data_IF_173106041548
#
_entry.id   IF_173106041548
#
_cell.length_a   1.000
_cell.length_b   1.000
_cell.length_c   1.000
_cell.angle_alpha   90.00
_cell.angle_beta   90.00
_cell.angle_gamma   90.00
#
_symmetry.space_group_name_H-M   'P 1'
#
loop_
_entity.id
_entity.type
_entity.pdbx_description
1 polymer ?
#
# COMPACT_ATOMS: atom_id res chain seq x y z
N UNK A 1 -14.62 33.85 -0.90
CA UNK A 1 -13.83 33.26 -0.48
C UNK A 1 -14.73 32.95 0.94
N UNK A 2 -15.12 33.85 1.27
CA UNK A 2 -15.74 33.78 3.10
C UNK A 2 -16.86 32.90 2.80
N UNK A 3 -17.65 33.24 2.18
CA UNK A 3 -19.24 32.53 2.10
C UNK A 3 -18.97 31.30 1.53
N UNK A 4 -17.63 30.94 0.65
CA UNK A 4 -17.65 29.77 0.65
C UNK A 4 -17.37 28.44 1.61
N UNK A 5 -16.26 29.19 2.44
CA UNK A 5 -15.68 28.37 3.56
C UNK A 5 -16.45 28.57 4.72
N UNK A 6 -17.69 29.24 4.91
CA UNK A 6 -18.97 29.19 6.34
C UNK A 6 -19.67 28.29 5.40
N UNK A 7 -20.24 28.11 4.46
CA UNK A 7 -21.18 26.75 3.30
C UNK A 7 -20.44 25.56 3.38
N UNK A 8 -19.15 25.04 3.51
CA UNK A 8 -18.55 23.93 3.80
C UNK A 8 -18.31 23.74 5.29
N UNK A 9 -18.18 24.56 6.58
CA UNK A 9 -18.24 24.44 7.86
C UNK A 9 -19.89 24.10 8.05
N UNK A 10 -20.58 24.80 7.21
CA UNK A 10 -21.80 24.67 8.03
C UNK A 10 -22.72 22.65 7.40
N UNK A 11 -21.79 22.00 6.57
CA UNK A 11 -22.17 20.79 6.04
C UNK A 11 -21.01 19.39 7.26
N UNK A 12 -20.34 19.98 8.02
CA UNK A 12 -19.62 19.36 8.61
C UNK A 12 -20.09 18.64 9.91
N UNK A 13 -21.33 19.11 10.26
CA UNK A 13 -22.06 18.40 11.66
C UNK A 13 -22.60 17.33 11.19
N UNK A 14 -22.94 17.64 9.94
CA UNK A 14 -23.92 16.03 9.78
C UNK A 14 -23.17 15.38 9.42
N UNK A 15 -21.81 15.70 8.91
CA UNK A 15 -20.95 14.57 8.31
C UNK A 15 -20.16 13.74 9.65
N UNK A 16 -20.19 14.56 10.58
CA UNK A 16 -19.25 13.97 11.77
C UNK A 16 -19.75 12.18 11.92
N UNK A 17 -21.15 12.31 11.95
CA UNK A 17 -21.66 10.60 12.37
C UNK A 17 -20.89 10.13 11.56
N UNK A 18 -20.42 9.62 10.21
CA UNK A 18 -20.29 8.89 9.15
C UNK A 18 -18.68 8.76 9.85
N UNK A 19 -17.96 10.25 9.90
CA UNK A 19 -16.69 10.46 10.21
C UNK A 19 -16.42 9.68 11.51
N UNK A 20 -17.17 9.55 12.57
CA UNK A 20 -17.17 8.68 14.14
C UNK A 20 -16.54 7.64 13.60
N UNK A 21 -17.76 6.71 12.40
CA UNK A 21 -18.31 5.60 12.54
C UNK A 21 -16.79 4.71 11.58
N UNK A 22 -16.37 6.10 10.78
CA UNK A 22 -15.64 5.38 9.76
C UNK A 22 -13.93 5.59 10.68
N UNK A 23 -13.70 6.26 11.60
CA UNK A 23 -12.56 6.46 12.63
C UNK A 23 -12.55 4.78 13.51
N UNK A 24 -13.59 4.46 13.99
CA UNK A 24 -14.09 2.96 14.62
C UNK A 24 -13.13 2.09 13.93
N UNK A 25 -13.81 2.15 12.41
CA UNK A 25 -13.73 1.67 11.74
C UNK A 25 -12.10 0.83 11.47
N UNK A 26 -11.11 2.51 11.06
CA UNK A 26 -9.36 2.24 10.79
C UNK A 26 -9.16 1.57 12.09
N UNK A 27 -9.88 2.14 13.44
CA UNK A 27 -9.50 2.03 14.24
C UNK A 27 -9.15 0.44 14.60
N UNK A 28 -10.17 -0.53 14.07
CA UNK A 28 -10.44 -2.01 14.44
C UNK A 28 -9.68 -2.40 13.57
N UNK A 29 -9.95 -2.44 12.32
CA UNK A 29 -8.79 -2.51 11.35
C UNK A 29 -7.03 -2.77 11.27
N UNK A 30 -7.14 -1.18 11.78
CA UNK A 30 -5.34 -0.85 12.18
C UNK A 30 -5.14 -1.49 13.17
N UNK A 31 -5.64 -1.93 14.19
CA UNK A 31 -5.35 -2.54 15.76
C UNK A 31 -5.14 -4.23 15.26
N UNK A 32 -6.04 -4.73 14.63
CA UNK A 32 -5.75 -6.12 13.99
C UNK A 32 -4.77 -6.41 12.70
N UNK A 33 -4.66 -5.03 12.03
CA UNK A 33 -3.69 -5.15 11.24
C UNK A 33 -1.63 -5.23 11.92
N UNK A 34 -2.10 -4.18 12.58
CA UNK A 34 -0.52 -4.18 13.57
C UNK A 34 -0.15 -5.23 14.48
N UNK A 35 -1.46 -6.46 15.27
CA UNK A 35 -0.88 -7.12 15.67
C UNK A 35 -0.42 -8.50 14.96
N UNK A 36 -1.17 -8.54 13.73
CA UNK A 36 -0.65 -9.33 12.77
C UNK A 36 0.49 -9.56 11.86
N UNK A 37 0.69 -8.41 11.48
CA UNK A 37 1.61 -7.94 10.35
C UNK A 37 2.86 -7.11 10.90
N UNK A 38 3.39 -6.31 12.19
CA UNK A 38 3.92 -5.51 12.64
C UNK A 38 5.63 -6.04 12.54
N UNK A 39 6.23 -5.08 11.60
CA UNK A 39 7.71 -5.54 11.15
C UNK A 39 7.88 -6.60 10.19
N UNK A 40 6.55 -7.42 9.60
CA UNK A 40 6.95 -8.56 8.84
C UNK A 40 7.44 -7.87 7.79
N UNK A 41 6.52 -6.90 6.92
CA UNK A 41 7.37 -6.03 5.79
C UNK A 41 8.61 -5.38 5.81
N UNK A 42 9.27 -5.68 6.78
CA UNK A 42 10.88 -5.24 6.71
C UNK A 42 11.66 -6.69 6.51
N UNK A 43 11.14 -7.43 6.30
CA UNK A 43 11.93 -8.85 6.07
C UNK A 43 12.76 -8.81 4.95
N UNK A 44 13.70 -9.25 4.53
CA UNK A 44 14.43 -9.57 3.36
C UNK A 44 15.86 -10.45 3.50
N UNK A 45 16.00 -11.52 2.38
CA UNK A 45 16.95 -12.29 2.18
C UNK A 45 18.29 -11.50 1.92
N UNK A 46 18.65 -11.88 3.21
CA UNK A 46 20.02 -11.19 3.42
C UNK A 46 21.31 -12.30 3.19
N UNK A 47 22.31 -11.77 3.01
CA UNK A 47 23.46 -12.60 2.03
C UNK A 47 23.97 -13.63 3.91
N UNK A 48 24.19 -14.90 3.22
CA UNK A 48 24.67 -15.94 3.86
C UNK A 48 25.84 -16.60 3.64
N UNK A 49 27.14 -16.29 4.03
CA UNK A 49 28.38 -16.63 3.28
C UNK A 49 28.85 -17.84 4.88
N UNK A 50 29.00 -19.26 4.67
CA UNK A 50 30.08 -19.72 5.51
C UNK A 50 31.49 -19.39 5.82
N UNK A 51 31.78 -18.78 5.93
CA UNK A 51 33.50 -17.86 5.90
C UNK A 51 34.17 -18.63 6.90
N UNK A 52 34.71 -19.99 6.23
CA UNK A 52 35.79 -20.86 6.70
C UNK A 52 37.09 -20.58 5.70
N UNK A 53 37.24 -19.56 4.20
CA UNK A 53 38.25 -19.82 3.99
C UNK A 53 38.11 -17.82 3.48
N UNK A 54 39.67 -17.37 3.96
CA UNK A 54 39.78 -16.03 4.06
C UNK A 54 39.97 -15.32 2.19
N UNK A 55 39.97 -16.42 1.32
CA UNK A 55 39.87 -16.02 -0.30
C UNK A 55 37.97 -15.57 -0.70
N UNK A 56 37.33 -16.12 0.09
CA UNK A 56 36.10 -16.04 -0.31
C UNK A 56 35.59 -14.93 0.24
N UNK A 57 36.16 -14.72 1.13
CA UNK A 57 35.69 -13.13 1.69
C UNK A 57 36.44 -11.72 1.00
N UNK A 58 38.13 -11.97 0.15
CA UNK A 58 37.98 -10.96 -0.21
C UNK A 58 37.76 -10.89 -1.99
N UNK A 59 37.42 -11.66 -2.33
CA UNK A 59 36.02 -11.44 -3.52
C UNK A 59 35.14 -11.34 -3.23
N UNK A 60 34.47 -11.10 -2.29
CA UNK A 60 33.09 -10.54 -2.12
C UNK A 60 33.32 -9.04 -1.82
N UNK A 61 34.44 -8.42 -1.11
CA UNK A 61 34.50 -7.33 -0.87
C UNK A 61 35.04 -6.39 -2.53
N UNK A 62 35.67 -7.11 -3.22
CA UNK A 62 35.48 -6.71 -4.64
C UNK A 62 34.26 -6.62 -5.42
N UNK A 63 33.45 -7.46 -5.41
CA UNK A 63 31.94 -7.49 -6.30
C UNK A 63 31.32 -6.33 -5.84
N UNK A 64 31.04 -5.58 -4.75
CA UNK A 64 30.67 -4.37 -4.03
C UNK A 64 28.89 -4.96 -3.75
N UNK A 65 28.91 -5.90 -3.49
CA UNK A 65 27.06 -6.87 -3.36
C UNK A 65 26.56 -5.89 -2.57
N UNK A 66 25.55 -5.26 -2.71
CA UNK A 66 24.27 -5.37 -1.29
C UNK A 66 24.10 -6.70 -0.50
N UNK A 67 24.10 -6.10 0.55
CA UNK A 67 24.08 -6.98 1.76
C UNK A 67 22.35 -7.65 2.11
N UNK A 68 21.57 -7.59 1.25
CA UNK A 68 20.62 -7.93 0.80
C UNK A 68 20.14 -8.19 -0.37
N UNK A 69 18.99 -9.11 -1.30
CA UNK A 69 18.77 -9.00 -2.02
C UNK A 69 17.89 -7.72 -2.31
N UNK A 70 18.23 -7.50 -3.72
CA UNK A 70 17.46 -5.95 -4.44
C UNK A 70 17.18 -6.81 -5.93
N UNK A 71 15.53 -6.31 -5.75
CA UNK A 71 15.01 -7.06 -7.48
C UNK A 71 15.05 -5.75 -8.44
N UNK A 72 15.38 -6.31 -9.59
CA UNK A 72 15.08 -5.32 -10.16
C UNK A 72 13.55 -4.36 -11.29
N UNK A 73 12.70 -5.57 -10.98
CA UNK A 73 11.80 -4.98 -11.79
C UNK A 73 10.20 -5.02 -10.79
N UNK A 74 10.74 -5.07 -9.34
CA UNK A 74 9.67 -4.71 -8.09
C UNK A 74 10.44 -3.68 -7.55
N UNK A 75 9.49 -3.10 -6.21
CA UNK A 75 10.02 -2.15 -5.07
C UNK A 75 10.91 -3.24 -4.16
N UNK A 76 10.70 -4.62 -4.20
CA UNK A 76 10.80 -5.02 -2.93
C UNK A 76 10.82 -6.44 -2.52
N UNK A 77 11.67 -7.15 -2.79
CA UNK A 77 11.25 -8.34 -2.29
C UNK A 77 11.26 -9.17 -0.62
N UNK A 78 9.96 -9.43 -0.26
CA UNK A 78 10.04 -9.86 1.11
C UNK A 78 9.94 -11.55 1.16
N UNK A 79 10.62 -11.75 2.58
CA UNK A 79 10.39 -13.54 2.66
C UNK A 79 10.29 -13.71 4.06
N UNK A 80 9.28 -14.53 3.68
CA UNK A 80 8.96 -15.36 5.16
C UNK A 80 10.28 -16.48 5.55
N UNK A 81 9.79 -15.96 7.13
CA UNK A 81 10.67 -17.23 8.01
C UNK A 81 10.54 -19.02 7.77
N UNK A 82 11.55 -19.62 7.60
CA UNK A 82 11.11 -21.23 6.97
C UNK A 82 10.37 -22.05 7.41
N UNK A 83 9.82 -21.82 8.82
CA UNK A 83 8.65 -22.44 9.38
C UNK A 83 7.45 -21.97 9.72
N UNK A 84 7.01 -20.24 9.11
CA UNK A 84 5.93 -19.67 8.65
C UNK A 84 5.06 -19.82 7.64
N UNK A 85 3.79 -19.98 7.60
CA UNK A 85 3.24 -20.05 6.50
C UNK A 85 3.39 -19.02 4.64
N UNK A 86 3.99 -18.45 5.09
CA UNK A 86 4.37 -16.92 4.19
C UNK A 86 4.73 -17.50 2.68
N UNK A 87 4.42 -17.27 1.91
CA UNK A 87 4.16 -17.66 0.83
C UNK A 87 5.31 -17.59 -0.12
N UNK A 88 6.75 -16.52 0.32
CA UNK A 88 7.86 -16.85 -0.30
C UNK A 88 8.77 -16.62 0.98
N UNK A 89 10.29 -17.27 0.04
CA UNK A 89 11.20 -17.88 1.07
C UNK A 89 12.08 -17.44 0.52
N UNK A 90 13.16 -17.34 0.82
CA UNK A 90 14.76 -17.32 0.32
C UNK A 90 15.21 -18.25 -0.87
N UNK A 91 14.43 -19.40 -0.79
CA UNK A 91 14.97 -19.93 -2.09
C UNK A 91 14.20 -19.88 -3.14
N UNK A 92 13.32 -18.70 -3.35
CA UNK A 92 12.73 -18.10 -4.36
C UNK A 92 12.92 -17.05 -5.00
N UNK A 93 14.14 -16.57 -4.48
CA UNK A 93 14.83 -15.34 -5.42
C UNK A 93 15.14 -16.60 -6.64
N UNK A 94 15.06 -15.41 -7.49
CA UNK A 94 15.23 -15.74 -8.95
C UNK A 94 17.15 -15.65 -9.50
N UNK A 95 16.93 -16.69 -10.02
CA UNK A 95 18.60 -16.57 -10.68
C UNK A 95 19.06 -15.25 -11.36
N UNK A 96 20.52 -15.01 -10.82
CA UNK A 96 21.06 -13.60 -11.53
C UNK A 96 20.49 -13.49 -13.27
N UNK A 97 19.99 -12.79 -13.92
CA UNK A 97 20.02 -12.52 -15.26
C UNK A 97 21.43 -10.99 -15.91
N UNK A 98 22.10 -11.59 -16.82
CA UNK A 98 22.64 -10.24 -17.17
C UNK A 98 22.38 -10.26 -18.92
N UNK A 99 21.10 -9.63 -19.18
CA UNK A 99 20.65 -9.42 -20.59
C UNK A 99 19.69 -10.54 -20.91
N UNK A 100 20.25 -11.60 -22.22
CA UNK A 100 19.41 -12.80 -22.06
C UNK A 100 20.28 -13.61 -21.65
N UNK A 101 21.16 -13.45 -20.99
CA UNK A 101 22.05 -15.33 -20.40
C UNK A 101 21.36 -15.03 -18.74
N UNK A 102 20.94 -16.28 -18.54
CA UNK A 102 20.93 -16.79 -16.95
C UNK A 102 22.43 -17.03 -16.60
N UNK A 103 22.73 -16.17 -15.35
CA UNK A 103 23.83 -16.81 -14.74
C UNK A 103 23.36 -18.67 -13.77
N UNK A 104 24.40 -19.22 -13.96
CA UNK A 104 24.53 -20.67 -13.38
C UNK A 104 25.20 -21.37 -12.56
N UNK A 105 26.41 -20.45 -12.54
CA UNK A 105 27.92 -21.03 -11.92
C UNK A 105 28.22 -20.70 -10.57
N UNK A 106 27.95 -21.67 -9.63
CA UNK A 106 28.93 -21.23 -8.20
C UNK A 106 29.93 -20.61 -8.18
N UNK A 107 30.75 -19.87 -7.23
CA UNK A 107 32.05 -19.77 -7.14
C UNK A 107 33.01 -21.09 -7.13
N UNK A 108 32.91 -21.59 -6.74
CA UNK A 108 33.65 -22.73 -6.50
C UNK A 108 33.83 -23.43 -7.96
N UNK A 109 32.89 -23.66 -9.15
CA UNK A 109 32.83 -24.24 -10.48
C UNK A 109 33.81 -22.96 -11.25
N UNK A 110 32.79 -21.70 -11.29
CA UNK A 110 34.22 -20.56 -11.55
C UNK A 110 35.64 -20.51 -10.91
N UNK A 111 35.81 -21.00 -9.85
CA UNK A 111 37.12 -20.99 -9.74
C UNK A 111 37.99 -21.88 -10.65
N UNK A 112 37.00 -23.28 -10.53
CA UNK A 112 38.07 -24.73 -10.86
C UNK A 112 38.12 -24.52 -12.69
N UNK A 113 36.84 -23.51 -13.50
CA UNK A 113 37.00 -23.33 -14.90
C UNK A 113 38.14 -22.06 -15.01
N UNK A 114 38.52 -21.28 -13.79
CA UNK A 114 40.01 -20.59 -14.08
C UNK A 114 40.89 -20.87 -14.02
N UNK A 115 41.08 -21.87 -13.21
CA UNK A 115 42.18 -22.90 -12.55
C UNK A 115 42.87 -24.11 -14.21
N UNK A 116 41.71 -24.51 -14.45
CA UNK A 116 41.68 -25.32 -15.45
C UNK A 116 42.00 -24.88 -17.02
N UNK A 117 41.74 -23.12 -17.01
CA UNK A 117 41.98 -22.38 -18.94
C UNK A 117 42.07 -21.19 -18.28
N UNK A 118 43.23 -20.71 -18.05
CA UNK A 118 43.61 -19.53 -17.60
C UNK A 118 43.34 -18.32 -18.60
N UNK A 119 43.31 -19.09 -20.15
CA UNK A 119 43.58 -18.24 -21.25
C UNK A 119 42.05 -18.28 -22.08
N UNK A 120 41.39 -19.01 -21.45
CA UNK A 120 39.73 -19.56 -21.91
C UNK A 120 38.90 -18.46 -21.08
N UNK A 121 37.83 -17.64 -22.37
CA UNK A 121 37.06 -16.71 -21.35
C UNK A 121 35.86 -17.70 -20.97
N UNK A 122 36.18 -17.40 -19.67
CA UNK A 122 34.73 -18.24 -18.84
C UNK A 122 33.35 -18.09 -19.39
N UNK A 123 33.06 -19.09 -20.16
CA UNK A 123 31.21 -18.94 -20.45
C UNK A 123 30.39 -19.09 -19.58
N UNK A 124 30.04 -17.92 -18.80
CA UNK A 124 29.42 -17.99 -17.86
C UNK A 124 29.56 -16.60 -17.07
N UNK A 125 28.59 -16.84 -15.90
CA UNK A 125 28.48 -15.56 -14.70
C UNK A 125 28.23 -16.04 -13.60
N UNK A 126 29.03 -15.80 -12.46
CA UNK A 126 28.36 -16.51 -11.01
C UNK A 126 26.87 -15.55 -10.60
N UNK A 127 25.89 -16.99 -10.46
CA UNK A 127 24.63 -16.74 -9.74
C UNK A 127 24.91 -15.89 -8.37
N UNK A 128 25.40 -15.07 -8.19
CA UNK A 128 25.59 -14.40 -6.49
C UNK A 128 23.82 -14.16 -6.17
N UNK A 129 22.81 -15.05 -7.05
CA UNK A 129 21.63 -14.17 -6.05
C UNK A 129 21.27 -15.94 -5.52
N UNK A 130 22.08 -16.78 -5.56
CA UNK A 130 22.03 -18.22 -4.89
C UNK A 130 22.50 -18.01 -2.87
N UNK A 131 23.66 -17.03 -3.12
CA UNK A 131 23.78 -17.04 -1.51
C UNK A 131 22.93 -16.09 -0.99
N UNK A 132 22.08 -15.44 -0.96
CA UNK A 132 20.70 -14.63 -0.36
C UNK A 132 20.10 -16.06 0.68
N UNK A 133 19.94 -16.46 1.17
CA UNK A 133 19.49 -17.25 2.21
C UNK A 133 18.89 -17.40 3.06
N UNK A 134 19.38 -16.56 3.96
CA UNK A 134 18.35 -15.76 5.36
C UNK A 134 18.00 -14.85 5.21
N UNK A 135 16.64 -14.81 5.61
CA UNK A 135 15.84 -14.21 6.01
C UNK A 135 15.45 -13.52 7.45
N UNK A 136 15.81 -12.35 7.16
CA UNK A 136 16.10 -11.53 8.35
C UNK A 136 15.42 -9.90 8.24
N UNK A 137 15.32 -9.06 9.10
CA UNK A 137 14.67 -7.97 9.46
C UNK A 137 15.77 -7.19 8.78
N UNK A 138 15.33 -6.22 7.80
CA UNK A 138 15.95 -4.97 6.91
C UNK A 138 15.31 -3.51 8.12
N UNK A 139 15.62 -2.53 7.60
CA UNK A 139 15.08 -0.52 7.99
C UNK A 139 14.25 -0.64 7.65
N UNK A 140 14.37 -0.88 5.95
CA UNK A 140 13.20 -0.23 5.26
C UNK A 140 12.12 -1.41 4.69
N UNK A 141 11.01 -0.48 5.02
CA UNK A 141 9.72 -1.03 4.29
C UNK A 141 9.54 -0.71 2.87
N UNK A 142 8.79 -1.68 2.42
CA UNK A 142 8.47 -1.25 0.35
C UNK A 142 8.09 -0.27 0.62
N UNK A 143 7.63 0.72 -1.00
CA UNK A 143 7.88 1.85 -1.31
C UNK A 143 8.44 2.86 -0.69
N UNK A 144 9.49 3.29 -0.64
CA UNK A 144 10.48 3.60 0.33
C UNK A 144 9.60 4.16 1.89
N UNK A 145 8.97 2.96 2.44
CA UNK A 145 8.97 3.34 3.81
C UNK A 145 7.36 3.44 3.93
N UNK A 146 6.88 4.39 2.97
CA UNK A 146 5.07 4.08 2.56
C UNK A 146 4.13 3.54 3.29
N UNK A 147 4.69 2.35 3.48
CA UNK A 147 3.52 0.89 3.25
C UNK A 147 4.02 0.30 4.72
N UNK A 148 3.61 0.07 5.80
CA UNK A 148 4.06 -0.80 6.68
C UNK A 148 3.32 -0.69 8.29
N UNK A 149 2.84 -2.22 8.76
CA UNK A 149 1.76 -2.06 9.70
C UNK A 149 3.07 -1.88 11.14
N UNK A 150 3.62 -1.53 11.11
CA UNK A 150 4.82 -1.24 12.30
C UNK A 150 3.95 -0.24 13.62
N UNK A 151 2.93 0.29 13.61
CA UNK A 151 2.31 1.54 14.40
C UNK A 151 0.91 1.62 13.62
N UNK A 152 0.40 2.38 14.37
CA UNK A 152 -1.09 3.33 14.25
C UNK A 152 -1.50 3.48 12.95
N UNK A 153 -0.52 4.73 12.92
CA UNK A 153 -0.33 5.77 12.54
C UNK A 153 -0.18 5.21 10.46
N UNK A 154 1.12 4.65 10.49
CA UNK A 154 1.35 3.81 9.11
C UNK A 154 -0.22 2.57 9.08
N UNK A 155 -0.66 1.58 9.80
CA UNK A 155 -1.89 1.13 9.20
C UNK A 155 -2.84 1.74 9.23
N UNK A 156 -2.87 2.76 9.15
CA UNK A 156 -4.00 3.47 8.49
C UNK A 156 -3.47 4.35 7.76
N UNK A 157 -2.97 4.63 7.22
CA UNK A 157 -2.34 5.27 5.61
C UNK A 157 -2.26 3.93 4.55
N UNK A 158 -1.85 2.73 5.01
CA UNK A 158 -1.78 1.28 4.16
C UNK A 158 -3.34 0.99 4.30
N UNK A 159 -4.00 1.63 5.17
CA UNK A 159 -5.97 1.03 5.27
C UNK A 159 -6.26 1.88 3.91
N UNK A 160 -5.97 3.70 4.41
CA UNK A 160 -6.61 4.51 3.39
C UNK A 160 -6.22 4.16 2.24
N UNK A 161 -5.40 3.78 1.88
CA UNK A 161 -4.47 2.85 0.32
C UNK A 161 -5.76 1.93 -0.15
N UNK A 162 -6.04 0.67 0.34
CA UNK A 162 -6.57 -0.25 0.54
C UNK A 162 -7.62 0.27 0.14
N UNK A 163 -8.71 0.88 0.86
CA UNK A 163 -10.07 0.95 1.41
C UNK A 163 -9.97 1.91 -0.75
N UNK A 164 -9.01 2.99 -1.12
CA UNK A 164 -9.10 3.97 -2.22
C UNK A 164 -8.86 2.86 -3.48
N UNK A 165 -9.11 1.25 -2.97
CA UNK A 165 -9.17 0.23 -4.29
C UNK A 165 -7.57 0.71 -5.27
N UNK A 166 -6.54 1.28 -4.36
CA UNK A 166 -5.25 2.12 -5.11
C UNK A 166 -4.08 0.90 -4.96
N UNK A 167 -3.75 0.11 -5.85
CA UNK A 167 -2.38 -1.06 -5.75
C UNK A 167 -2.95 -1.86 -4.54
N UNK A 168 -4.03 -2.09 -3.83
CA UNK A 168 -4.37 -2.92 -2.74
C UNK A 168 -4.42 -4.17 -3.03
N UNK A 169 -3.84 -4.82 -4.10
CA UNK A 169 -3.18 -5.94 -4.42
C UNK A 169 -2.34 -6.23 -3.83
N UNK A 170 -1.06 -5.46 -4.21
CA UNK A 170 0.02 -5.61 -4.22
C UNK A 170 0.81 -5.64 -2.49
N UNK A 171 -0.02 -4.60 -1.88
CA UNK A 171 -0.50 -4.27 -0.97
C UNK A 171 -0.05 -6.34 0.04
N UNK A 172 -1.46 -6.72 -0.21
CA UNK A 172 -1.83 -8.12 -0.16
C UNK A 172 -0.86 -9.45 0.15
N UNK A 173 -0.61 -9.55 -1.48
CA UNK A 173 0.46 -10.18 -1.98
C UNK A 173 1.83 -9.74 -1.03
N UNK A 174 2.22 -8.88 -0.93
CA UNK A 174 3.22 -8.38 0.09
C UNK A 174 2.95 -9.17 1.44
N UNK A 175 1.73 -8.85 1.97
CA UNK A 175 1.39 -9.49 3.37
C UNK A 175 1.21 -10.90 3.04
N UNK A 176 0.68 -11.44 2.10
CA UNK A 176 0.62 -13.00 2.18
C UNK A 176 2.20 -13.57 1.83
N UNK A 177 2.98 -13.40 1.13
CA UNK A 177 4.32 -13.61 1.11
C UNK A 177 4.80 -13.80 2.44
N UNK A 178 4.89 -12.98 2.55
CA UNK A 178 5.62 -13.00 4.78
C UNK A 178 5.08 -13.50 5.76
N UNK A 179 3.71 -13.99 5.71
CA UNK A 179 2.83 -14.09 6.86
C UNK A 179 1.72 -15.57 6.36
N UNK A 180 1.01 -15.39 5.59
CA UNK A 180 -0.12 -16.06 5.44
C UNK A 180 -0.92 -16.45 3.73
N UNK A 181 -0.62 -16.76 2.92
CA UNK A 181 -1.86 -17.34 2.10
C UNK A 181 -3.75 -16.82 2.83
N UNK A 182 -3.84 -17.21 3.84
CA UNK A 182 -5.36 -16.48 3.97
C UNK A 182 -5.51 -14.92 4.19
N UNK A 183 -4.66 -14.35 4.38
CA UNK A 183 -4.67 -12.93 4.63
C UNK A 183 -5.54 -12.49 3.51
N UNK A 184 -5.90 -12.99 2.90
CA UNK A 184 -6.95 -12.10 1.63
C UNK A 184 -8.29 -12.16 1.97
N UNK A 185 -8.61 -12.43 3.26
CA UNK A 185 -10.17 -12.71 4.10
C UNK A 185 -9.82 -11.24 4.55
N UNK A 186 -8.74 -10.98 4.64
CA UNK A 186 -9.08 -9.48 5.76
C UNK A 186 -9.19 -8.57 5.02
N UNK A 187 -8.69 -8.50 3.85
CA UNK A 187 -8.40 -7.86 2.62
C UNK A 187 -9.88 -7.22 2.02
N UNK A 188 -10.50 -7.83 2.07
CA UNK A 188 -12.07 -8.47 1.18
C UNK A 188 -12.90 -7.63 1.75
N UNK A 189 -12.74 -8.30 3.42
CA UNK A 189 -13.71 -7.58 4.43
C UNK A 189 -13.27 -6.06 4.92
N UNK A 190 -12.04 -5.64 4.86
CA UNK A 190 -11.81 -4.09 4.45
C UNK A 190 -12.36 -3.45 3.59
N UNK A 191 -12.58 -3.77 1.91
CA UNK A 191 -12.38 -3.76 0.99
C UNK A 191 -14.11 -3.33 1.45
N UNK A 192 -14.95 -4.48 1.13
CA UNK A 192 -16.39 -4.52 1.54
C UNK A 192 -17.22 -3.08 2.21
N UNK A 193 -16.65 -3.13 3.56
CA UNK A 193 -16.76 -2.37 5.00
C UNK A 193 -16.32 -1.48 4.88
N UNK A 194 -15.40 -0.81 4.08
CA UNK A 194 -14.28 0.37 3.93
C UNK A 194 -15.09 0.91 2.67
N UNK A 195 -15.40 0.53 1.44
CA UNK A 195 -15.99 0.37 0.44
C UNK A 195 -17.57 1.51 0.56
N UNK A 196 -18.02 0.69 1.56
CA UNK A 196 -19.60 1.00 1.97
C UNK A 196 -19.64 2.58 2.83
N UNK A 197 -18.53 2.50 3.56
CA UNK A 197 -18.30 3.71 4.24
C UNK A 197 -17.78 5.11 3.18
N UNK A 198 -16.79 5.23 2.49
CA UNK A 198 -17.02 6.01 0.89
C UNK A 198 -17.90 6.39 0.16
N UNK A 199 -18.72 5.15 0.18
CA UNK A 199 -20.33 5.53 -0.90
C UNK A 199 -21.00 6.23 0.24
N UNK A 200 -21.43 6.09 1.81
CA UNK A 200 -21.94 6.88 2.68
C UNK A 200 -21.18 7.74 2.80
N UNK A 201 -20.52 8.34 2.57
CA UNK A 201 -19.91 9.68 2.73
C UNK A 201 -20.42 10.66 1.76
N UNK A 202 -20.15 10.08 -0.14
CA UNK A 202 -20.41 10.60 -0.92
C UNK A 202 -22.01 10.52 -0.99
N UNK A 203 -22.83 9.84 -0.41
CA UNK A 203 -24.39 9.94 -0.62
C UNK A 203 -24.39 11.23 0.48
N UNK A 204 -23.58 11.42 1.58
CA UNK A 204 -24.03 11.86 2.99
C UNK A 204 -24.15 13.72 1.94
N UNK A 205 -22.77 13.91 1.44
CA UNK A 205 -22.58 14.93 0.68
C UNK A 205 -23.47 15.64 -0.39
N UNK A 206 -23.76 14.67 -1.35
CA UNK A 206 -24.71 14.80 -2.71
C UNK A 206 -26.04 15.07 -1.71
N UNK A 207 -26.77 14.17 -0.55
CA UNK A 207 -27.77 14.47 -0.14
C UNK A 207 -27.49 15.96 0.44
N UNK A 208 -26.77 16.38 1.18
CA UNK A 208 -26.85 17.89 1.79
C UNK A 208 -26.56 18.44 0.73
N UNK A 209 -25.82 18.65 -0.48
CA UNK A 209 -26.24 19.48 -1.61
C UNK A 209 -27.38 19.32 -2.18
N UNK A 210 -28.24 18.39 -2.28
CA UNK A 210 -29.43 18.14 -3.00
C UNK A 210 -30.60 19.14 -2.01
N UNK A 211 -30.60 18.84 -0.52
CA UNK A 211 -31.14 19.59 0.94
C UNK A 211 -31.04 20.99 0.55
N UNK A 212 -30.21 21.49 0.34
CA UNK A 212 -29.63 22.80 0.44
C UNK A 212 -30.02 23.48 -1.08
N UNK A 213 -29.93 22.70 -2.45
CA UNK A 213 -30.33 23.29 -3.61
C UNK A 213 -31.99 23.48 -3.35
N UNK A 214 -32.58 22.25 -2.87
CA UNK A 214 -33.78 22.19 -2.76
C UNK A 214 -34.49 23.35 -2.05
N UNK A 215 -33.80 23.69 -0.61
CA UNK A 215 -34.10 24.33 0.07
C UNK A 215 -34.53 26.03 -0.84
N UNK A 216 -32.81 26.10 -1.52
CA UNK A 216 -32.82 27.44 -2.26
C UNK A 216 -33.66 27.58 -3.35
N UNK A 217 -34.13 26.21 -4.04
CA UNK A 217 -35.04 26.50 -4.89
C UNK A 217 -36.62 27.03 -4.34
N UNK A 218 -37.27 26.06 -2.98
CA UNK A 218 -38.43 26.74 -2.64
C UNK A 218 -38.82 27.78 -1.79
N UNK A 219 -37.37 28.44 -1.86
CA UNK A 219 -37.62 29.94 -1.17
C UNK A 219 -37.58 30.89 -2.57
N UNK A 220 -36.98 30.33 -3.59
CA UNK A 220 -37.12 31.25 -4.45
C UNK A 220 -38.84 30.89 -4.92
N UNK A 221 -39.23 29.85 -5.39
CA UNK A 221 -40.70 30.31 -5.14
C UNK A 221 -41.89 30.58 -4.53
N UNK A 222 -41.34 30.58 -3.33
CA UNK A 222 -42.15 30.87 -2.08
C UNK A 222 -42.18 32.72 -2.59
N UNK A 223 -40.78 33.79 -2.81
CA UNK A 223 -40.71 34.81 -2.99
C UNK A 223 -41.33 35.41 -4.22
N UNK A 224 -41.50 34.64 -5.40
CA UNK A 224 -42.06 34.77 -6.60
C UNK A 224 -43.45 34.60 -6.23
N UNK A 225 -44.35 33.37 -5.65
CA UNK A 225 -45.59 33.63 -5.09
C UNK A 225 -45.76 34.94 -4.31
N UNK A 226 -45.05 35.46 -3.10
CA UNK A 226 -45.65 36.78 -2.65
C UNK A 226 -45.42 38.13 -3.54
N UNK A 227 -44.77 37.83 -4.19
CA UNK A 227 -44.74 39.20 -5.35
C UNK A 227 -45.60 39.17 -6.09
N UNK A 228 -46.55 38.06 -6.64
CA UNK A 228 -47.40 37.89 -7.04
C UNK A 228 -48.58 38.15 -6.46
N UNK A 229 -48.43 38.05 -5.51
CA UNK A 229 -50.00 37.92 -4.37
C UNK A 229 -49.85 39.66 -3.85
N UNK A 230 -48.38 40.25 -3.92
CA UNK A 230 -48.42 41.91 -3.79
C UNK A 230 -48.91 42.58 -5.38
N UNK A 231 -48.76 42.35 -6.32
CA UNK A 231 -49.28 42.56 -7.24
C UNK A 231 -50.88 42.75 -7.07
N UNK A 232 -51.71 41.19 -6.58
CA UNK A 232 -53.13 41.40 -7.01
C UNK A 232 -53.85 42.19 -6.20
N UNK A 233 -53.24 42.65 -5.14
CA UNK A 233 -53.75 43.59 -4.37
C UNK A 233 -53.61 44.88 -4.10
N UNK A 234 -52.62 45.44 -5.03
CA UNK A 234 -52.47 46.38 -5.66
C UNK A 234 -53.25 46.91 -6.53
N UNK A 235 -53.15 46.04 -7.37
CA UNK A 235 -54.61 46.32 -8.41
C UNK A 235 -55.85 46.98 -8.02
N UNK A 236 -56.20 46.20 -6.65
CA UNK A 236 -57.80 46.14 -6.42
C UNK A 236 -58.04 47.55 -5.46
N UNK A 237 -57.29 47.91 -5.06
CA UNK A 237 -57.68 49.71 -4.04
C UNK A 237 -57.02 50.64 -5.20
N UNK A 238 -57.13 50.37 -6.60
CA UNK A 238 -56.85 51.43 -7.50
C UNK A 238 -58.17 51.46 -8.35
N UNK A 239 -59.32 51.09 -8.00
CA UNK A 239 -60.57 50.64 -8.82
C UNK A 239 -61.98 51.44 -7.87
N UNK A 240 -61.70 52.20 -7.16
CA UNK A 240 -62.49 52.47 -5.75
C UNK A 240 -61.81 54.10 -5.67
#
# INVERSE_FOLDING_TARGET
>A
MRILVMLLLDTFPMLGNVLLLCFFVFFIFGIIGVQLWKGLLRHRCFLQFNTTNILDQALFESFQLPVYYIPRDQDSFVCSFPQSNGMTKCSDVPKLRKGNMTCELDLHMYNEQLSNNPHKPINGCINWNQYYTFCNVSDHNPYSGSISFDHIGLAWIAIFQIISQESWVNIMYYIQDVHSFWDWIYFVFLIIIGSFFLINLCLVVIATQFSETKKRETERMLNERRRYSRSSSARVTDEH
#
